data_IF_698711382832
#
_entry.id   IF_698711382832
#
_cell.length_a   1.000
_cell.length_b   1.000
_cell.length_c   1.000
_cell.angle_alpha   90.00
_cell.angle_beta   90.00
_cell.angle_gamma   90.00
#
_symmetry.space_group_name_H-M   'P 1'
#
loop_
_entity.id
_entity.type
_entity.pdbx_description
1 polymer ?
#
# COMPACT_ATOMS: atom_id res chain seq x y z
N UNK A 1 -5.75 -4.45 11.34
CA UNK A 1 -4.29 -4.26 10.89
C UNK A 1 -4.22 -2.47 11.44
N UNK A 2 -3.61 -2.49 12.19
CA UNK A 2 -2.38 -1.03 12.88
C UNK A 2 -0.95 -0.81 11.77
N UNK A 3 -0.34 0.22 11.91
CA UNK A 3 0.60 0.65 10.85
C UNK A 3 1.94 -0.04 11.26
N UNK A 4 1.77 -0.88 12.08
CA UNK A 4 3.26 -1.73 12.83
C UNK A 4 3.28 -2.80 12.00
N UNK A 5 1.67 -3.52 11.59
CA UNK A 5 1.53 -4.33 11.03
C UNK A 5 1.56 -4.45 9.57
N UNK A 6 1.19 -3.08 8.88
CA UNK A 6 1.21 -2.80 7.51
C UNK A 6 2.74 -2.51 7.51
N UNK A 7 3.69 -2.04 8.28
CA UNK A 7 5.14 -2.32 7.69
C UNK A 7 6.00 -3.98 7.59
N UNK A 8 5.45 -4.13 8.93
CA UNK A 8 5.66 -5.71 8.72
C UNK A 8 5.59 -6.62 7.37
N UNK A 9 4.05 -6.37 7.14
CA UNK A 9 3.67 -6.91 5.29
C UNK A 9 4.69 -6.38 4.31
N UNK A 10 4.77 -4.94 4.59
CA UNK A 10 5.64 -4.66 2.98
C UNK A 10 7.05 -4.99 3.30
N UNK A 11 7.42 -5.38 4.62
CA UNK A 11 9.23 -5.61 4.70
C UNK A 11 9.14 -7.41 3.98
N UNK A 12 8.22 -8.27 4.72
CA UNK A 12 8.19 -9.11 4.19
C UNK A 12 8.12 -9.38 2.85
N UNK A 13 7.15 -9.06 2.19
CA UNK A 13 7.04 -9.33 0.54
C UNK A 13 8.10 -8.40 -0.06
N UNK A 14 8.55 -7.31 0.22
CA UNK A 14 9.71 -6.76 -0.41
C UNK A 14 11.43 -7.58 -0.03
N UNK A 15 11.48 -8.22 0.66
CA UNK A 15 12.86 -9.13 1.24
C UNK A 15 12.14 -10.21 -0.28
N UNK A 16 11.04 -10.99 0.14
CA UNK A 16 10.66 -12.37 -1.06
C UNK A 16 10.58 -11.72 -2.54
N UNK A 17 10.45 -10.41 -2.91
CA UNK A 17 11.22 -9.76 -3.75
C UNK A 17 12.20 -9.36 -4.02
N UNK A 18 13.26 -9.95 -3.25
CA UNK A 18 14.81 -9.54 -3.17
C UNK A 18 14.88 -8.37 -3.81
N UNK A 19 14.67 -7.03 -3.28
CA UNK A 19 14.42 -5.64 -3.79
C UNK A 19 15.29 -5.18 -2.37
N UNK A 20 16.47 -4.35 -2.25
CA UNK A 20 16.82 -3.84 -1.47
C UNK A 20 15.55 -2.29 -1.23
N UNK A 21 15.59 -1.56 -0.07
CA UNK A 21 14.58 -0.50 0.37
C UNK A 21 14.84 0.80 -1.02
N UNK A 22 16.08 0.60 -1.51
CA UNK A 22 16.70 1.45 -2.35
C UNK A 22 15.88 1.18 -3.83
N UNK A 23 16.02 0.19 -4.12
CA UNK A 23 15.87 -0.81 -5.58
C UNK A 23 14.03 -0.33 -5.26
N UNK A 24 13.35 -0.65 -4.41
CA UNK A 24 11.72 -0.32 -3.85
C UNK A 24 11.45 0.85 -4.38
N UNK A 25 12.18 1.79 -3.79
CA UNK A 25 11.83 3.47 -3.71
C UNK A 25 11.79 3.79 -5.08
N UNK A 26 12.82 3.13 -5.65
CA UNK A 26 12.88 3.76 -6.80
C UNK A 26 12.21 3.08 -7.73
N UNK A 27 11.63 2.33 -8.17
CA UNK A 27 10.70 1.26 -9.09
C UNK A 27 9.24 1.94 -8.52
N UNK A 28 9.35 1.92 -7.03
CA UNK A 28 7.72 3.11 -7.07
C UNK A 28 7.90 4.72 -7.35
N UNK A 29 9.24 5.10 -7.82
CA UNK A 29 9.08 6.66 -7.96
C UNK A 29 8.68 7.21 -6.45
N UNK A 30 8.99 6.99 -5.47
CA UNK A 30 8.96 7.66 -4.12
C UNK A 30 10.46 8.37 -3.62
N UNK A 31 10.32 8.57 -2.74
CA UNK A 31 11.76 8.87 -1.82
C UNK A 31 12.43 7.99 -0.97
N UNK A 32 13.62 8.01 -1.25
CA UNK A 32 14.20 6.82 -0.64
C UNK A 32 14.04 6.23 0.87
N UNK A 33 13.54 7.59 1.73
CA UNK A 33 13.36 6.88 2.99
C UNK A 33 12.15 6.80 3.15
N UNK A 34 11.09 6.53 2.32
CA UNK A 34 9.55 5.85 2.44
C UNK A 34 9.41 5.11 2.75
N UNK A 35 10.02 3.52 2.20
CA UNK A 35 10.33 2.29 2.54
C UNK A 35 10.39 1.84 3.61
N UNK A 36 11.89 2.86 4.14
CA UNK A 36 12.33 2.55 5.47
C UNK A 36 11.12 2.87 6.85
N UNK A 37 10.53 4.13 6.38
CA UNK A 37 9.82 5.01 7.30
C UNK A 37 8.30 3.66 7.14
N UNK A 38 7.94 3.26 6.52
CA UNK A 38 6.87 2.57 6.23
C UNK A 38 6.79 1.40 6.90
N UNK A 39 7.86 0.58 6.50
CA UNK A 39 8.20 -0.34 7.30
C UNK A 39 8.45 0.01 8.98
N UNK A 40 9.27 0.97 9.51
CA UNK A 40 9.06 1.08 10.79
C UNK A 40 7.58 2.15 11.38
N UNK A 41 6.98 1.82 10.73
CA UNK A 41 5.38 2.46 11.31
C UNK A 41 4.91 3.77 11.52
N UNK A 42 5.90 4.42 10.60
CA UNK A 42 5.50 5.50 10.54
C UNK A 42 4.26 6.26 10.05
N UNK A 43 3.73 6.97 10.92
CA UNK A 43 2.18 7.16 11.15
C UNK A 43 1.33 8.08 9.90
N UNK A 44 2.21 9.05 9.92
CA UNK A 44 2.37 10.07 8.68
C UNK A 44 2.66 9.48 7.24
N UNK A 45 2.47 8.56 6.60
CA UNK A 45 2.73 8.42 5.46
C UNK A 45 1.71 8.82 4.61
N UNK A 46 1.75 9.31 3.67
CA UNK A 46 1.42 9.30 2.06
C UNK A 46 0.09 8.30 1.92
N UNK A 47 -0.50 8.64 1.05
CA UNK A 47 -1.89 7.42 0.56
C UNK A 47 -1.21 6.97 -0.27
N UNK A 48 -0.55 8.49 -1.38
CA UNK A 48 -0.13 8.22 -2.41
C UNK A 48 1.13 7.20 -2.58
N UNK A 49 2.23 7.32 -1.47
CA UNK A 49 3.33 6.84 -1.60
C UNK A 49 3.10 5.22 -1.37
N UNK A 50 2.49 5.07 0.02
CA UNK A 50 1.61 3.87 -0.04
C UNK A 50 1.31 2.54 -1.53
N UNK A 51 0.53 3.37 -1.87
CA UNK A 51 -0.23 2.88 -2.99
C UNK A 51 1.05 2.41 -3.73
N UNK A 52 1.54 3.43 -4.25
CA UNK A 52 2.95 3.15 -5.41
C UNK A 52 3.53 2.00 -4.69
N UNK A 53 4.17 2.21 -3.56
CA UNK A 53 5.03 1.02 -3.07
C UNK A 53 4.19 -0.20 -3.04
N UNK A 54 2.72 -0.62 -2.17
CA UNK A 54 1.94 -1.59 -2.87
C UNK A 54 2.09 -2.26 -4.26
N UNK A 55 1.80 -1.32 -4.80
CA UNK A 55 1.87 -2.03 -6.40
C UNK A 55 2.96 -2.90 -7.73
N UNK A 56 4.18 -1.73 -6.26
CA UNK A 56 6.10 -2.18 -6.78
C UNK A 56 5.94 -3.93 -6.04
N UNK A 57 5.23 -3.91 -5.18
CA UNK A 57 4.79 -5.52 -4.51
C UNK A 57 4.13 -6.18 -4.77
N UNK A 58 3.38 -5.65 -6.00
CA UNK A 58 2.20 -6.77 -6.20
C UNK A 58 1.08 -7.20 -5.41
N UNK A 59 1.18 -5.95 -4.27
CA UNK A 59 0.08 -6.22 -2.95
C UNK A 59 -1.58 -5.64 -3.56
N UNK A 60 -2.30 -6.26 -3.36
CA UNK A 60 -3.79 -5.71 -3.34
C UNK A 60 -4.53 -5.43 -2.49
N UNK A 61 -4.82 -4.07 -2.51
CA UNK A 61 -5.33 -3.36 -1.08
C UNK A 61 -7.17 -3.40 -1.33
N UNK A 62 -7.85 -4.24 -0.51
CA UNK A 62 -8.87 -4.38 -0.28
C UNK A 62 -9.63 -3.85 0.49
N UNK A 63 -10.67 -3.14 0.27
CA UNK A 63 -11.58 -2.81 1.79
C UNK A 63 -12.91 -3.99 1.55
N UNK A 64 -13.18 -4.19 3.01
CA UNK A 64 -14.51 -4.95 3.34
C UNK A 64 -15.58 -4.38 4.27
N UNK A 65 -16.61 -4.32 4.08
CA UNK A 65 -17.63 -3.83 5.15
C UNK A 65 -18.89 -4.18 4.92
N UNK A 66 -19.64 -4.29 5.63
CA UNK A 66 -21.34 -4.96 5.55
C UNK A 66 -21.90 -3.91 4.10
N UNK A 67 -21.78 -2.94 4.48
CA UNK A 67 -21.95 -2.27 2.83
C UNK A 67 -21.32 -2.52 1.47
N UNK A 68 -20.27 -3.30 1.66
CA UNK A 68 -19.54 -3.38 0.01
C UNK A 68 -20.40 -3.49 -1.12
N UNK A 69 -21.23 -5.56 -0.62
CA UNK A 69 -21.99 -5.88 -1.55
C UNK A 69 -22.90 -4.48 -2.37
N UNK A 70 -23.41 -3.94 -1.48
CA UNK A 70 -24.20 -2.77 -2.07
C UNK A 70 -23.92 -1.93 -2.61
N UNK A 71 -22.88 -1.21 -2.02
CA UNK A 71 -21.70 -0.45 -2.74
C UNK A 71 -21.40 -0.87 -4.58
N UNK A 72 -21.11 -1.79 -4.46
CA UNK A 72 -20.50 -2.64 -5.67
C UNK A 72 -21.28 -2.55 -6.79
N UNK A 73 -23.03 -2.71 -6.39
CA UNK A 73 -24.20 -2.34 -7.05
C UNK A 73 -23.83 -0.91 -7.71
N UNK A 74 -24.04 -0.13 -6.45
CA UNK A 74 -24.34 1.63 -6.82
C UNK A 74 -23.04 2.21 -7.47
N UNK A 75 -21.83 1.25 -7.55
CA UNK A 75 -20.66 2.54 -7.65
C UNK A 75 -20.38 3.12 -8.86
N UNK A 76 -21.05 3.20 -9.78
CA UNK A 76 -21.51 4.00 -11.11
C UNK A 76 -21.85 4.77 -10.91
N UNK A 77 -22.73 5.24 -9.71
CA UNK A 77 -23.61 6.36 -9.50
C UNK A 77 -22.52 7.23 -8.87
N UNK A 78 -21.64 6.68 -8.11
CA UNK A 78 -20.71 7.43 -7.39
C UNK A 78 -19.42 8.10 -8.14
N UNK A 79 -19.25 7.48 -8.87
CA UNK A 79 -17.95 7.35 -9.76
C UNK A 79 -17.86 7.87 -11.11
N UNK A 80 -19.08 8.42 -11.34
CA UNK A 80 -19.39 9.37 -12.58
C UNK A 80 -19.04 7.92 -13.41
N UNK A 81 -19.55 6.90 -13.25
CA UNK A 81 -19.25 6.05 -14.80
C UNK A 81 -20.27 5.85 -15.48
#
# INVERSE_FOLDING_TARGET
MNIHQLGELILFHRKRANLSREACALLAGVGKTAVYDLEHGKETIRLDTLLKILKVLNINLQFSSPLMEEYNHEKSEYLGA
#
